data_IF_073102286277
#
_entry.id   IF_073102286277
#
_cell.length_a   1.000
_cell.length_b   1.000
_cell.length_c   1.000
_cell.angle_alpha   90.00
_cell.angle_beta   90.00
_cell.angle_gamma   90.00
#
_symmetry.space_group_name_H-M   'P 1'
#
loop_
_entity.id
_entity.type
_entity.pdbx_description
1 polymer ?
#
# COMPACT_ATOMS: atom_id res chain seq x y z
N UNK A 1 -14.42 -11.70 27.82
CA UNK A 1 -14.10 -12.54 28.55
C UNK A 1 -12.27 -13.25 28.41
N UNK A 2 -11.81 -13.72 29.17
CA UNK A 2 -10.21 -13.29 28.91
C UNK A 2 -9.23 -14.16 28.09
N UNK A 3 -8.57 -14.61 27.86
CA UNK A 3 -7.82 -15.61 27.18
C UNK A 3 -7.45 -17.01 27.96
N UNK A 4 -7.93 -16.70 29.32
CA UNK A 4 -7.86 -17.97 30.14
C UNK A 4 -9.41 -18.45 30.17
N UNK A 5 -10.46 -17.85 30.18
CA UNK A 5 -11.40 -18.13 30.00
C UNK A 5 -12.00 -19.21 28.70
N UNK A 6 -11.54 -18.42 27.71
CA UNK A 6 -11.86 -18.74 26.64
C UNK A 6 -11.44 -20.23 25.84
N UNK A 7 -9.83 -19.88 26.50
CA UNK A 7 -9.16 -21.49 26.60
C UNK A 7 -10.15 -22.80 27.01
N UNK A 8 -10.56 -22.53 28.46
CA UNK A 8 -11.24 -23.45 29.20
C UNK A 8 -12.31 -23.38 28.64
N UNK A 9 -13.17 -22.74 28.08
CA UNK A 9 -14.20 -23.30 27.25
C UNK A 9 -13.70 -24.11 25.79
N UNK A 10 -12.67 -24.01 25.44
CA UNK A 10 -12.39 -25.00 24.15
C UNK A 10 -11.70 -25.80 24.58
N UNK A 11 -11.36 -25.88 25.44
CA UNK A 11 -10.78 -27.31 26.13
C UNK A 11 -9.57 -28.30 26.19
N UNK A 12 -8.91 -28.95 26.24
CA UNK A 12 -7.61 -29.49 26.51
C UNK A 12 -6.69 -28.14 26.77
N UNK A 13 -6.94 -27.66 27.91
CA UNK A 13 -6.42 -26.18 28.14
C UNK A 13 -4.53 -26.92 28.69
N UNK A 14 -3.51 -26.27 28.06
CA UNK A 14 -2.77 -26.21 28.88
C UNK A 14 -1.61 -24.53 28.61
N UNK A 15 -1.02 -24.27 30.03
CA UNK A 15 0.03 -23.27 29.82
C UNK A 15 0.83 -23.13 29.16
N UNK A 16 1.48 -21.77 27.95
CA UNK A 16 2.33 -21.98 27.47
C UNK A 16 2.62 -20.84 27.38
N UNK A 17 3.99 -20.28 27.86
CA UNK A 17 4.34 -18.89 28.57
C UNK A 17 3.48 -17.86 28.72
N UNK A 18 3.27 -16.82 28.36
CA UNK A 18 2.27 -15.63 28.38
C UNK A 18 0.80 -15.99 28.79
N UNK A 19 0.22 -17.19 27.66
CA UNK A 19 -0.90 -17.65 27.37
C UNK A 19 -1.31 -19.03 27.42
N UNK A 20 -2.24 -19.38 26.98
CA UNK A 20 -2.21 -21.25 27.16
C UNK A 20 -2.73 -21.83 25.57
N UNK A 21 -2.94 -22.94 25.28
CA UNK A 21 -3.32 -23.90 24.31
C UNK A 21 -4.44 -24.16 24.88
N UNK A 22 -5.06 -24.48 23.35
CA UNK A 22 -6.61 -25.14 23.71
C UNK A 22 -6.97 -25.82 22.30
N UNK A 23 -7.74 -26.24 22.25
CA UNK A 23 -8.89 -26.74 21.12
C UNK A 23 -8.94 -25.77 20.09
N UNK A 24 -8.96 -25.73 18.80
CA UNK A 24 -9.64 -24.83 17.17
C UNK A 24 -10.74 -24.92 17.73
N UNK A 25 -11.45 -23.37 17.72
CA UNK A 25 -13.13 -23.70 17.38
C UNK A 25 -13.43 -23.69 15.92
N UNK A 26 -12.09 -23.77 15.23
CA UNK A 26 -12.84 -23.83 13.92
C UNK A 26 -13.40 -25.34 13.80
N UNK A 27 -14.82 -25.29 12.31
CA UNK A 27 -15.61 -27.05 12.59
C UNK A 27 -14.45 -27.91 12.19
N UNK A 28 -13.54 -27.58 11.03
CA UNK A 28 -12.71 -28.14 10.28
C UNK A 28 -11.61 -29.15 11.26
N UNK A 29 -11.10 -27.77 12.33
CA UNK A 29 -9.89 -28.73 13.34
C UNK A 29 -10.28 -28.85 14.54
N UNK A 30 -11.67 -28.58 15.12
CA UNK A 30 -11.81 -28.98 16.69
C UNK A 30 -11.30 -30.11 16.80
N UNK A 31 -11.01 -31.92 15.99
CA UNK A 31 -10.47 -32.64 16.19
C UNK A 31 -9.02 -32.66 16.05
N UNK A 32 -8.47 -31.83 15.95
CA UNK A 32 -6.89 -31.44 14.96
C UNK A 32 -6.30 -31.86 16.16
N UNK A 33 -5.06 -32.80 16.60
CA UNK A 33 -4.27 -33.02 17.22
C UNK A 33 -3.09 -31.74 17.34
N UNK A 34 -3.00 -30.76 16.93
CA UNK A 34 -2.43 -29.78 16.98
C UNK A 34 -3.16 -28.63 17.39
N UNK A 35 -2.60 -27.62 18.68
CA UNK A 35 -3.65 -27.05 19.33
C UNK A 35 -3.63 -25.73 18.69
N UNK A 36 -4.70 -24.48 19.16
CA UNK A 36 -4.40 -23.44 19.23
C UNK A 36 -3.77 -22.17 20.51
N UNK A 37 -2.80 -21.61 19.73
CA UNK A 37 -2.44 -20.95 21.46
C UNK A 37 -3.28 -19.71 21.01
N UNK A 38 -3.42 -19.15 22.25
CA UNK A 38 -4.29 -18.00 22.43
C UNK A 38 -3.92 -17.31 23.76
N UNK A 39 -3.67 -16.08 23.96
CA UNK A 39 -3.39 -15.05 25.08
C UNK A 39 -4.25 -13.58 24.86
N UNK A 40 -4.16 -13.23 25.90
CA UNK A 40 -4.40 -11.49 26.00
C UNK A 40 -3.52 -10.95 25.56
N UNK A 41 -3.97 -10.04 24.89
CA UNK A 41 -2.85 -8.56 24.70
C UNK A 41 -2.61 -7.28 24.95
N UNK A 42 -1.98 -6.68 24.95
CA UNK A 42 -1.80 -5.21 25.83
C UNK A 42 -2.75 -4.12 25.84
N UNK A 43 -3.87 -4.53 24.69
CA UNK A 43 -4.91 -3.34 24.79
C UNK A 43 -6.00 -4.40 25.45
N UNK A 44 -6.33 -5.49 25.77
CA UNK A 44 -7.44 -6.67 25.88
C UNK A 44 -7.94 -6.97 24.97
N UNK A 45 -7.24 -7.20 23.76
CA UNK A 45 -7.41 -8.02 22.53
C UNK A 45 -7.03 -9.36 22.62
N UNK A 46 -7.73 -10.68 22.22
CA UNK A 46 -7.20 -11.77 21.75
C UNK A 46 -6.53 -12.29 21.06
N UNK A 47 -5.19 -12.89 20.69
CA UNK A 47 -4.18 -12.86 20.20
C UNK A 47 -4.37 -14.36 20.28
N UNK A 48 -4.67 -15.11 18.78
CA UNK A 48 -4.64 -16.41 18.39
C UNK A 48 -3.68 -16.95 17.26
N UNK A 49 -2.91 -17.81 17.42
CA UNK A 49 -2.50 -18.91 16.22
C UNK A 49 -2.47 -20.36 16.51
N UNK A 50 -3.17 -20.67 15.55
CA UNK A 50 -3.40 -22.17 14.96
C UNK A 50 -2.43 -22.91 14.20
N UNK A 51 -1.91 -23.67 15.36
CA UNK A 51 -0.95 -24.68 14.48
C UNK A 51 -1.56 -25.97 13.71
N UNK A 52 -2.96 -25.84 13.43
CA UNK A 52 -3.48 -26.70 12.40
C UNK A 52 -3.08 -25.76 11.18
N UNK A 53 -3.62 -24.74 10.93
CA UNK A 53 -3.51 -24.38 9.75
C UNK A 53 -4.67 -22.72 9.55
N UNK A 54 -5.48 -23.00 10.50
CA UNK A 54 -6.42 -22.12 10.56
C UNK A 54 -5.47 -20.46 10.38
N UNK A 55 -6.06 -19.22 9.87
CA UNK A 55 -5.55 -18.27 9.98
C UNK A 55 -6.14 -17.32 11.44
N UNK A 56 -5.45 -16.17 11.71
CA UNK A 56 -6.03 -15.70 12.76
C UNK A 56 -8.02 -15.24 12.57
N UNK A 57 -8.03 -15.25 11.57
CA UNK A 57 -9.64 -14.07 11.64
C UNK A 57 -10.27 -15.69 11.42
N UNK A 58 -9.84 -16.75 11.03
CA UNK A 58 -10.99 -17.93 11.08
C UNK A 58 -11.23 -18.54 12.54
N UNK A 59 -10.04 -18.34 13.40
CA UNK A 59 -10.44 -18.51 14.71
C UNK A 59 -11.59 -17.54 15.55
N UNK A 60 -10.79 -15.88 15.22
CA UNK A 60 -11.62 -15.03 15.43
C UNK A 60 -12.70 -15.27 15.50
N UNK A 61 -13.45 -15.34 13.95
CA UNK A 61 -14.99 -15.55 13.82
C UNK A 61 -15.49 -16.88 14.46
N UNK A 62 -14.89 -17.67 14.56
CA UNK A 62 -15.44 -19.11 15.19
C UNK A 62 -15.60 -19.09 16.42
N UNK A 63 -14.90 -17.76 17.04
CA UNK A 63 -14.96 -17.54 18.55
C UNK A 63 -16.38 -17.08 18.81
N UNK A 64 -15.94 -15.65 17.99
CA UNK A 64 -17.13 -14.76 17.97
C UNK A 64 -18.68 -15.30 17.70
N UNK A 65 -19.06 -16.05 16.48
CA UNK A 65 -20.17 -17.13 16.14
C UNK A 65 -20.62 -17.97 17.90
N UNK A 66 -19.61 -18.24 18.08
CA UNK A 66 -20.06 -18.80 19.84
C UNK A 66 -20.18 -17.81 21.30
N UNK A 67 -20.20 -16.59 20.84
CA UNK A 67 -20.53 -15.87 22.13
C UNK A 67 -19.00 -15.61 22.81
N UNK A 68 -18.31 -15.94 22.12
CA UNK A 68 -16.74 -15.98 23.38
C UNK A 68 -15.72 -14.76 23.32
N UNK A 69 -16.49 -13.82 22.84
CA UNK A 69 -16.16 -12.47 22.89
C UNK A 69 -17.25 -11.57 22.97
N UNK A 70 -16.53 -10.81 23.64
CA UNK A 70 -17.33 -9.98 24.43
C UNK A 70 -18.34 -9.00 23.64
N UNK A 71 -19.89 -8.84 23.84
CA UNK A 71 -20.24 -7.58 23.26
C UNK A 71 -20.34 -6.63 23.37
N UNK A 72 -19.64 -5.70 24.28
CA UNK A 72 -18.88 -4.53 24.37
C UNK A 72 -18.64 -3.82 23.15
N UNK A 73 -18.03 -4.63 22.27
CA UNK A 73 -17.16 -4.34 20.71
C UNK A 73 -18.45 -3.90 19.78
N UNK A 74 -19.87 -4.38 19.61
CA UNK A 74 -20.94 -4.67 18.99
C UNK A 74 -21.34 -2.86 18.62
N UNK A 75 -21.31 -2.15 19.58
CA UNK A 75 -21.84 -1.00 19.78
C UNK A 75 -21.47 0.70 19.68
N UNK A 76 -20.30 0.86 19.76
CA UNK A 76 -19.36 2.30 19.74
C UNK A 76 -18.17 1.56 18.55
N UNK A 77 -19.08 2.31 17.52
CA UNK A 77 -17.76 2.76 16.15
C UNK A 77 -16.66 3.49 16.78
N UNK A 78 -15.42 3.10 17.08
CA UNK A 78 -14.67 4.05 17.84
C UNK A 78 -13.66 4.48 15.99
N UNK A 79 -13.50 5.75 16.02
CA UNK A 79 -13.09 5.91 15.03
C UNK A 79 -11.92 5.58 15.04
N UNK A 80 -11.52 4.88 13.78
CA UNK A 80 -10.02 4.33 13.22
C UNK A 80 -8.98 5.20 13.99
N UNK A 81 -8.23 5.27 14.76
CA UNK A 81 -7.14 5.91 15.00
C UNK A 81 -5.61 5.53 14.47
N UNK A 82 -5.32 5.38 13.18
CA UNK A 82 -4.32 5.00 12.63
C UNK A 82 -3.27 4.58 13.66
N UNK A 83 -3.00 3.65 13.81
CA UNK A 83 -1.62 3.54 14.91
C UNK A 83 -0.48 4.21 13.71
N UNK A 84 0.08 4.82 15.06
CA UNK A 84 1.53 5.93 14.81
C UNK A 84 2.56 5.02 14.90
N UNK A 85 2.88 5.18 13.43
CA UNK A 85 4.25 3.66 13.25
C UNK A 85 5.07 4.24 14.05
N UNK A 86 6.09 3.48 14.82
CA UNK A 86 7.13 4.09 15.64
C UNK A 86 8.19 4.67 14.73
N UNK A 87 8.29 5.95 14.31
CA UNK A 87 9.69 6.71 14.07
C UNK A 87 10.82 5.39 13.96
N UNK A 88 10.96 5.16 12.71
CA UNK A 88 12.74 4.76 12.73
C UNK A 88 13.92 5.60 12.88
N UNK A 89 15.06 5.38 13.29
CA UNK A 89 15.99 6.80 13.53
C UNK A 89 15.69 7.75 12.29
N UNK A 90 15.57 8.79 13.29
CA UNK A 90 15.09 10.32 12.63
C UNK A 90 16.21 10.48 11.48
N UNK A 91 16.20 10.99 10.25
CA UNK A 91 16.97 11.27 9.15
C UNK A 91 17.62 12.80 10.21
N UNK A 92 19.37 12.45 9.26
CA UNK A 92 19.80 13.81 10.07
C UNK A 92 19.24 15.36 9.74
N UNK A 93 18.52 15.05 8.66
CA UNK A 93 18.00 16.31 7.70
C UNK A 93 16.67 15.89 7.37
N UNK A 94 15.41 16.39 8.27
CA UNK A 94 13.72 15.87 7.33
C UNK A 94 13.46 16.42 5.99
N UNK A 95 14.08 17.49 5.82
CA UNK A 95 14.03 18.38 4.95
C UNK A 95 14.70 18.38 3.74
N UNK A 96 15.28 17.66 3.31
CA UNK A 96 16.32 17.46 2.58
C UNK A 96 16.28 16.62 1.37
N UNK A 97 15.31 16.23 1.53
CA UNK A 97 14.58 15.35 -0.07
C UNK A 97 14.02 16.42 -0.36
N UNK A 98 12.90 17.44 0.06
CA UNK A 98 12.23 18.27 -0.27
C UNK A 98 13.22 19.40 -0.98
N UNK A 99 14.17 19.87 -0.42
CA UNK A 99 15.39 20.29 -0.65
C UNK A 99 15.48 20.58 -1.99
N UNK A 100 16.25 18.88 -1.94
CA UNK A 100 17.04 18.10 -3.31
C UNK A 100 15.62 17.91 -4.70
N UNK A 101 14.70 18.23 -4.35
CA UNK A 101 13.84 17.62 -5.30
C UNK A 101 13.15 19.35 -6.00
N UNK A 102 13.60 20.17 -5.25
CA UNK A 102 12.89 21.93 -5.51
C UNK A 102 14.37 22.00 -5.88
N UNK A 103 15.66 21.65 -5.67
CA UNK A 103 16.40 22.54 -6.13
C UNK A 103 17.54 22.06 -7.53
N UNK A 104 17.30 20.56 -7.66
CA UNK A 104 18.07 19.93 -9.08
C UNK A 104 16.77 19.21 -10.06
N UNK A 105 15.30 18.99 -9.42
CA UNK A 105 14.33 19.02 -10.09
C UNK A 105 13.94 19.93 -11.70
N UNK A 106 13.97 19.56 -12.76
CA UNK A 106 13.54 20.28 -13.61
C UNK A 106 12.29 19.86 -14.04
N UNK A 107 10.88 20.75 -14.50
CA UNK A 107 9.97 20.42 -15.46
C UNK A 107 10.12 19.45 -16.27
N UNK A 108 9.14 18.37 -16.54
CA UNK A 108 9.08 17.31 -16.81
C UNK A 108 8.69 17.70 -18.53
N UNK A 109 8.34 18.38 -19.00
CA UNK A 109 8.43 18.58 -20.15
C UNK A 109 9.18 19.14 -21.12
N UNK A 110 9.78 18.71 -22.50
CA UNK A 110 10.97 18.62 -23.41
C UNK A 110 12.25 17.72 -22.73
N UNK A 111 11.79 16.89 -21.83
CA UNK A 111 12.59 16.04 -21.36
C UNK A 111 12.76 14.43 -21.07
N UNK A 112 13.96 13.28 -21.57
CA UNK A 112 13.67 12.28 -21.36
C UNK A 112 12.27 11.47 -20.57
N UNK A 113 11.81 12.07 -19.84
CA UNK A 113 10.52 11.57 -18.81
C UNK A 113 9.46 12.22 -19.40
N UNK A 114 9.38 13.11 -20.20
CA UNK A 114 8.19 13.64 -21.16
C UNK A 114 8.06 12.11 -21.85
N UNK A 115 8.89 11.79 -22.84
CA UNK A 115 9.18 11.14 -23.56
C UNK A 115 8.96 9.47 -23.13
N UNK A 116 8.83 9.38 -21.95
CA UNK A 116 9.28 7.97 -21.08
C UNK A 116 7.55 7.94 -20.62
N UNK A 117 6.91 8.74 -20.15
CA UNK A 117 5.41 8.99 -20.17
C UNK A 117 4.78 8.84 -21.11
N UNK A 118 4.67 9.18 -22.10
CA UNK A 118 3.54 9.49 -23.50
C UNK A 118 3.69 8.20 -23.51
N UNK A 119 4.88 7.82 -24.09
CA UNK A 119 5.37 6.23 -24.64
C UNK A 119 4.67 5.28 -23.87
N UNK A 120 4.74 5.30 -22.61
CA UNK A 120 4.09 4.38 -21.48
C UNK A 120 2.79 4.40 -20.91
N UNK A 121 2.18 5.99 -21.13
CA UNK A 121 1.19 5.79 -20.41
C UNK A 121 0.27 6.57 -21.00
N UNK A 122 0.56 6.82 -22.47
CA UNK A 122 -0.14 7.55 -23.45
C UNK A 122 -0.20 9.18 -23.67
N UNK A 123 -0.19 9.61 -25.12
CA UNK A 123 0.27 10.55 -25.66
C UNK A 123 -0.48 11.83 -24.67
N UNK A 124 -1.84 11.08 -24.12
CA UNK A 124 -2.41 12.84 -23.55
C UNK A 124 -2.64 12.40 -22.19
N UNK A 125 -1.64 11.62 -21.60
CA UNK A 125 -0.94 11.75 -20.41
C UNK A 125 -1.10 13.40 -19.65
N UNK A 126 -1.70 13.87 -19.09
CA UNK A 126 -1.52 15.14 -18.74
C UNK A 126 -0.93 15.74 -17.50
N UNK A 127 0.74 15.70 -18.17
CA UNK A 127 2.03 15.87 -17.44
C UNK A 127 2.08 17.62 -16.48
N UNK A 128 1.51 18.78 -17.05
CA UNK A 128 1.16 19.73 -16.39
C UNK A 128 0.60 19.49 -15.16
N UNK A 129 -0.50 18.38 -14.79
CA UNK A 129 -0.44 18.07 -13.57
C UNK A 129 0.33 17.85 -12.83
N UNK A 130 1.34 17.22 -13.12
CA UNK A 130 2.58 16.13 -12.63
C UNK A 130 3.50 16.84 -12.37
N UNK A 131 3.70 18.18 -12.66
CA UNK A 131 5.09 19.32 -12.25
C UNK A 131 5.11 19.19 -10.74
N UNK A 132 4.27 19.37 -10.04
CA UNK A 132 4.48 19.41 -8.38
C UNK A 132 4.92 18.07 -7.25
N UNK A 133 4.48 16.76 -8.49
CA UNK A 133 5.06 15.65 -7.94
C UNK A 133 6.35 14.80 -8.58
N UNK A 134 6.37 15.04 -9.81
CA UNK A 134 7.14 14.23 -10.19
C UNK A 134 8.19 15.53 -10.84
N UNK A 135 9.78 15.06 -11.36
CA UNK A 135 10.50 15.82 -11.98
C UNK A 135 11.39 15.23 -12.71
N UNK A 136 11.96 15.80 -13.89
CA UNK A 136 13.38 15.37 -14.36
C UNK A 136 14.54 15.79 -13.78
N UNK A 137 15.46 14.96 -13.00
CA UNK A 137 17.03 14.88 -12.81
C UNK A 137 17.94 14.53 -14.26
N UNK A 138 18.47 15.39 -14.58
CA UNK A 138 19.57 15.05 -15.59
C UNK A 138 20.70 14.20 -15.25
N UNK A 139 21.41 13.47 -15.94
CA UNK A 139 22.60 12.45 -15.56
C UNK A 139 23.68 13.59 -14.84
N UNK A 140 24.32 13.60 -13.89
CA UNK A 140 25.71 13.67 -13.56
C UNK A 140 26.64 13.14 -12.62
N UNK A 141 27.39 12.29 -14.16
CA UNK A 141 28.18 11.02 -13.28
C UNK A 141 29.53 12.19 -12.72
N UNK A 142 30.02 11.26 -12.00
CA UNK A 142 29.58 9.52 -11.49
C UNK A 142 28.17 9.63 -10.54
N UNK A 143 27.59 10.47 -9.96
CA UNK A 143 26.71 10.55 -8.70
C UNK A 143 25.48 9.73 -9.61
N UNK A 144 25.17 10.56 -10.44
CA UNK A 144 23.46 10.23 -11.10
C UNK A 144 24.02 10.12 -12.60
N UNK A 145 24.51 8.60 -12.90
CA UNK A 145 25.38 8.24 -13.89
C UNK A 145 23.94 8.30 -15.40
N UNK A 146 22.73 8.22 -15.03
CA UNK A 146 21.34 8.12 -15.84
C UNK A 146 20.70 9.08 -15.56
N UNK A 147 19.66 9.91 -16.59
CA UNK A 147 18.73 10.90 -16.31
C UNK A 147 17.75 9.98 -15.47
N UNK A 148 17.14 10.89 -14.18
CA UNK A 148 15.84 9.87 -13.84
C UNK A 148 14.48 10.86 -14.05
N UNK A 149 13.44 9.97 -13.81
CA UNK A 149 12.28 10.42 -13.63
C UNK A 149 12.08 10.29 -11.67
N UNK A 150 12.39 11.41 -11.18
CA UNK A 150 12.16 11.71 -9.40
C UNK A 150 10.48 12.05 -9.01
N UNK A 151 10.44 11.76 -8.09
CA UNK A 151 9.08 11.94 -7.28
C UNK A 151 9.47 12.25 -6.20
N UNK A 152 8.27 12.89 -5.81
CA UNK A 152 8.47 13.07 -4.29
C UNK A 152 7.43 12.01 -3.66
N UNK A 153 7.67 11.51 -2.63
CA UNK A 153 7.27 10.64 -1.55
C UNK A 153 7.23 11.41 -0.44
N UNK A 154 6.10 11.08 -0.08
CA UNK A 154 5.19 11.93 0.96
C UNK A 154 4.20 11.18 2.24
N UNK A 155 4.21 11.05 3.31
CA UNK A 155 3.14 10.75 4.48
C UNK A 155 1.96 10.29 4.00
N UNK A 156 1.05 9.18 3.65
CA UNK A 156 -0.31 8.90 3.96
C UNK A 156 -1.13 9.91 4.40
N UNK A 157 -0.84 9.95 5.67
CA UNK A 157 -1.84 10.64 6.33
C UNK A 157 -1.24 11.91 6.92
N UNK A 158 0.16 12.31 6.17
CA UNK A 158 0.42 13.96 6.40
C UNK A 158 1.25 14.14 4.94
N UNK A 159 0.13 14.72 4.17
CA UNK A 159 1.02 15.19 2.85
C UNK A 159 2.27 16.59 3.16
N UNK A 160 2.04 17.15 4.67
CA UNK A 160 3.26 18.09 5.05
C UNK A 160 4.56 17.77 4.78
N UNK A 161 4.51 15.55 5.41
CA UNK A 161 5.92 15.01 5.65
C UNK A 161 6.02 14.37 4.54
N UNK A 162 7.33 15.15 3.67
CA UNK A 162 8.28 14.30 2.61
C UNK A 162 8.87 13.48 3.52
N UNK A 163 8.72 12.31 2.86
CA UNK A 163 9.41 11.00 3.50
C UNK A 163 10.88 10.92 2.55
N UNK A 164 10.75 10.98 1.81
CA UNK A 164 11.84 10.38 0.98
C UNK A 164 11.47 11.03 -0.79
N UNK A 165 12.63 11.07 -1.75
CA UNK A 165 12.58 10.35 -3.43
C UNK A 165 12.52 9.45 -3.75
N UNK A 166 11.84 9.11 -4.65
CA UNK A 166 11.52 7.93 -5.57
C UNK A 166 12.46 8.06 -6.97
N UNK A 167 13.58 7.42 -7.06
CA UNK A 167 14.04 7.63 -8.49
C UNK A 167 13.76 6.49 -9.53
N UNK A 168 13.29 6.89 -11.01
CA UNK A 168 13.65 5.47 -11.76
C UNK A 168 14.28 6.27 -12.79
N UNK A 169 15.57 5.39 -12.87
CA UNK A 169 16.71 5.63 -13.89
C UNK A 169 16.25 5.41 -15.51
N UNK A 170 16.46 6.01 -16.46
CA UNK A 170 16.10 6.24 -17.86
C UNK A 170 17.01 6.07 -18.76
N UNK A 171 16.46 5.44 -19.94
CA UNK A 171 18.02 5.85 -21.10
C UNK A 171 17.58 7.61 -21.23
N UNK A 172 18.71 7.86 -21.95
CA UNK A 172 18.93 9.18 -22.41
C UNK A 172 18.20 10.00 -23.07
N UNK A 173 17.55 9.23 -24.20
CA UNK A 173 16.34 9.67 -25.14
C UNK A 173 15.22 9.20 -24.68
N UNK A 174 14.61 8.57 -23.33
CA UNK A 174 13.52 8.36 -22.81
C UNK A 174 13.04 6.89 -22.99
N UNK A 175 13.64 6.29 -24.30
CA UNK A 175 12.67 5.12 -24.52
C UNK A 175 12.28 4.00 -23.95
N UNK A 176 13.35 4.03 -22.55
CA UNK A 176 12.67 3.14 -21.48
C UNK A 176 13.70 3.66 -20.47
N UNK A 177 13.57 2.18 -19.37
CA UNK A 177 14.13 2.31 -18.25
C UNK A 177 15.65 2.13 -18.57
N UNK A 178 16.55 2.52 -17.78
CA UNK A 178 17.91 2.52 -17.41
C UNK A 178 18.24 1.23 -17.40
N UNK A 179 19.49 0.15 -18.42
CA UNK A 179 19.71 -1.04 -17.83
C UNK A 179 20.48 -1.55 -16.85
N UNK A 180 20.21 -0.90 -15.79
CA UNK A 180 20.78 -1.01 -14.60
C UNK A 180 19.41 -1.55 -13.48
N UNK A 181 20.39 -2.78 -12.35
CA UNK A 181 19.73 -3.19 -11.58
C UNK A 181 19.88 -3.19 -10.43
N UNK A 182 19.08 -2.08 -8.88
CA UNK A 182 17.80 -1.86 -9.22
C UNK A 182 17.95 -0.77 -10.17
N UNK A 183 16.96 -0.52 -11.32
CA UNK A 183 16.21 0.86 -12.12
C UNK A 183 15.50 1.70 -10.72
N UNK A 184 15.15 1.47 -10.27
CA UNK A 184 14.10 2.04 -9.12
C UNK A 184 14.81 2.05 -7.69
N UNK A 185 14.73 3.16 -7.36
CA UNK A 185 15.24 3.55 -6.40
C UNK A 185 14.82 4.48 -4.90
N UNK A 186 14.67 4.35 -3.93
CA UNK A 186 14.55 5.29 -2.99
C UNK A 186 15.83 6.84 -2.35
N UNK A 187 15.88 7.51 -2.15
CA UNK A 187 16.79 8.24 -1.52
C UNK A 187 17.43 7.44 -0.06
N UNK A 188 19.09 7.20 -0.28
CA UNK A 188 18.98 6.63 0.99
C UNK A 188 19.27 7.26 1.95
N UNK A 189 19.11 6.47 3.23
CA UNK A 189 19.16 7.26 4.99
C UNK A 189 17.40 7.61 4.62
N UNK A 190 16.62 7.76 4.05
CA UNK A 190 15.22 8.22 4.20
C UNK A 190 13.97 6.83 3.82
N UNK A 191 13.00 7.24 5.02
CA UNK A 191 11.76 6.45 5.00
C UNK A 191 11.03 6.41 3.73
N UNK A 192 10.52 4.95 3.52
CA UNK A 192 9.71 4.79 2.81
C UNK A 192 8.17 4.22 2.92
N UNK A 193 8.09 3.90 4.18
CA UNK A 193 7.40 3.02 4.37
C UNK A 193 6.18 4.11 5.41
N UNK A 194 4.72 3.72 4.69
CA UNK A 194 4.00 4.84 4.89
C UNK A 194 4.03 5.98 3.73
N UNK A 195 4.30 5.46 3.14
CA UNK A 195 4.53 7.09 1.90
C UNK A 195 4.04 6.51 0.76
N UNK A 196 3.34 7.32 -0.12
CA UNK A 196 2.61 7.71 -1.16
C UNK A 196 3.64 8.72 -2.20
N UNK A 197 2.93 8.43 -3.66
CA UNK A 197 3.29 9.13 -4.76
C UNK A 197 1.91 9.80 -4.64
N UNK A 198 1.90 11.12 -4.44
CA UNK A 198 0.38 11.84 -4.68
C UNK A 198 0.13 12.68 -6.45
N UNK A 199 -0.08 11.50 -7.25
CA UNK A 199 -0.29 11.79 -8.41
C UNK A 199 -1.24 12.44 -9.11
N UNK A 200 -2.62 12.92 -7.75
CA UNK A 200 -3.42 13.97 -7.70
C UNK A 200 -3.72 14.25 -6.31
N UNK A 201 -4.32 15.88 -6.43
CA UNK A 201 -4.16 16.19 -5.37
C UNK A 201 -5.30 15.70 -4.30
N UNK A 202 -5.24 15.46 -2.82
CA UNK A 202 -5.58 15.61 -2.01
C UNK A 202 -6.87 16.04 -1.93
N UNK A 203 -7.02 16.93 -2.58
CA UNK A 203 -8.58 17.97 -2.72
C UNK A 203 -9.22 17.39 -3.80
N UNK A 204 -8.51 16.13 -4.24
CA UNK A 204 -9.63 15.29 -5.76
C UNK A 204 -10.22 14.40 -5.11
N UNK A 205 -9.42 14.06 -4.00
CA UNK A 205 -10.44 12.56 -3.04
C UNK A 205 -10.95 13.45 -2.42
N UNK A 206 -12.19 12.87 -2.85
CA UNK A 206 -13.78 13.24 -2.00
C UNK A 206 -13.48 11.60 -1.32
N UNK A 207 -14.58 10.31 -2.32
CA UNK A 207 -15.14 9.22 -1.24
C UNK A 207 -14.52 7.88 -1.64
N UNK A 208 -13.28 8.12 -2.70
CA UNK A 208 -12.63 7.31 -3.26
C UNK A 208 -11.27 7.22 -3.94
N UNK A 209 -10.51 6.35 -3.48
CA UNK A 209 -8.92 6.44 -3.71
C UNK A 209 -7.96 5.07 -4.59
N UNK A 210 -7.64 4.95 -5.55
CA UNK A 210 -6.79 4.08 -6.21
C UNK A 210 -5.82 4.16 -5.64
N UNK A 211 -4.98 2.97 -5.42
CA UNK A 211 -3.32 2.43 -4.95
C UNK A 211 -3.37 1.39 -5.77
N UNK A 212 -2.09 2.02 -6.59
CA UNK A 212 -1.26 1.07 -7.08
C UNK A 212 0.16 1.13 -6.80
N UNK A 213 0.59 -0.14 -7.21
CA UNK A 213 2.57 -0.28 -7.29
C UNK A 213 3.33 0.71 -7.02
N UNK A 214 3.31 1.38 -8.87
CA UNK A 214 4.21 2.16 -9.31
C UNK A 214 3.61 3.14 -10.11
N UNK A 215 4.26 4.57 -10.45
CA UNK A 215 3.96 5.93 -11.33
C UNK A 215 3.77 5.07 -12.79
N UNK A 216 4.25 4.61 -13.20
CA UNK A 216 3.77 4.44 -14.98
C UNK A 216 2.35 3.54 -14.68
N UNK A 217 2.11 2.85 -13.66
CA UNK A 217 1.06 1.85 -13.27
C UNK A 217 -0.21 2.45 -13.11
N UNK A 218 -0.44 3.36 -12.37
CA UNK A 218 -1.21 4.66 -11.91
C UNK A 218 -1.44 5.63 -12.60
N UNK A 219 -0.22 6.27 -13.72
CA UNK A 219 -0.49 7.37 -14.68
C UNK A 219 -1.45 6.33 -16.14
N UNK A 220 -1.22 5.38 -15.82
CA UNK A 220 -1.65 4.57 -17.59
C UNK A 220 -2.95 4.27 -17.29
N UNK A 221 -3.83 3.46 -15.66
CA UNK A 221 -4.56 3.66 -16.04
C UNK A 221 -5.59 4.77 -15.48
N UNK A 222 -4.98 5.90 -15.07
CA UNK A 222 -5.84 7.31 -14.78
C UNK A 222 -6.15 7.69 -16.10
N UNK A 223 -5.00 7.50 -17.16
CA UNK A 223 -5.51 8.22 -18.96
C UNK A 223 -6.69 7.58 -19.29
N UNK A 224 -6.34 6.23 -18.81
CA UNK A 224 -7.45 5.26 -19.79
C UNK A 224 -9.04 5.68 -19.08
N UNK A 225 -8.91 5.47 -17.85
CA UNK A 225 -10.22 5.55 -17.40
C UNK A 225 -10.50 6.72 -17.46
N UNK A 226 -9.80 8.18 -17.61
CA UNK A 226 -10.40 9.50 -17.70
C UNK A 226 -11.40 9.30 -19.32
N UNK A 227 -10.68 8.50 -20.31
CA UNK A 227 -11.35 9.05 -21.80
C UNK A 227 -12.79 7.72 -21.67
N UNK A 228 -12.58 6.68 -20.56
CA UNK A 228 -13.78 5.71 -20.75
C UNK A 228 -15.16 6.82 -19.66
N UNK A 229 -14.25 7.13 -18.56
CA UNK A 229 -15.85 7.68 -17.65
C UNK A 229 -15.32 9.40 -17.77
N UNK A 230 -14.68 9.62 -17.86
CA UNK A 230 -14.24 11.55 -17.93
C UNK A 230 -14.26 11.68 -15.76
N UNK A 231 -14.75 12.65 -16.03
CA UNK A 231 -14.72 13.20 -14.49
C UNK A 231 -14.59 12.05 -13.29
N UNK A 232 -15.50 10.97 -13.90
CA UNK A 232 -15.55 9.85 -12.62
C UNK A 232 -14.47 8.71 -12.72
N UNK A 233 -13.57 9.18 -13.49
CA UNK A 233 -12.18 8.53 -13.22
C UNK A 233 -11.89 8.63 -11.89
N UNK A 234 -11.64 7.21 -11.28
CA UNK A 234 -10.87 7.08 -10.12
C UNK A 234 -9.58 7.86 -10.00
N UNK A 235 -9.25 8.57 -8.50
CA UNK A 235 -7.82 8.87 -8.73
C UNK A 235 -7.03 8.19 -7.91
N UNK A 236 -6.07 8.03 -8.50
CA UNK A 236 -4.94 7.03 -8.09
C UNK A 236 -3.66 7.33 -7.62
N UNK A 237 -2.99 6.80 -6.50
CA UNK A 237 -1.73 7.40 -5.84
C UNK A 237 -1.09 6.10 -6.49
N UNK A 238 0.38 6.17 -6.15
CA UNK A 238 0.92 5.00 -6.19
C UNK A 238 1.66 4.68 -4.84
N UNK A 239 1.83 3.54 -4.73
CA UNK A 239 2.67 2.95 -3.26
C UNK A 239 4.01 2.33 -3.77
N UNK A 240 4.72 3.03 -4.42
CA UNK A 240 6.17 2.89 -4.93
C UNK A 240 6.52 1.13 -5.25
N UNK A 241 6.52 0.32 -4.11
CA UNK A 241 6.52 -0.85 -4.55
C UNK A 241 5.22 -1.79 -3.90
N UNK A 242 5.31 -3.15 -4.41
CA UNK A 242 4.54 -4.41 -3.66
C UNK A 242 4.44 -3.97 -1.88
N UNK A 243 6.38 -3.97 -1.56
CA UNK A 243 6.14 -4.46 -0.04
C UNK A 243 5.62 -3.08 0.83
N UNK A 244 5.67 -1.33 -0.05
CA UNK A 244 5.67 -0.33 0.74
C UNK A 244 4.07 -0.27 0.67
N UNK A 245 3.38 -0.46 -0.22
CA UNK A 245 1.80 -0.63 -0.68
C UNK A 245 1.05 -1.67 -0.18
N UNK A 246 1.56 -2.68 0.51
CA UNK A 246 1.46 -3.88 1.84
C UNK A 246 1.37 -3.07 3.40
N UNK A 247 2.29 -2.21 3.14
CA UNK A 247 2.02 -1.62 4.66
C UNK A 247 1.78 -0.23 4.56
N UNK A 248 1.07 0.06 3.80
CA UNK A 248 0.07 1.32 3.53
C UNK A 248 -0.71 1.38 4.85
N UNK A 249 -0.69 2.78 5.81
CA UNK A 249 -2.10 2.61 6.90
C UNK A 249 -3.35 2.83 6.24
N UNK A 250 -4.87 2.93 6.73
CA UNK A 250 -5.88 3.17 6.32
C UNK A 250 -5.59 4.61 6.43
N UNK A 251 -6.19 5.36 5.42
CA UNK A 251 -6.56 6.75 5.35
C UNK A 251 -8.25 6.90 5.52
N UNK A 252 -8.14 7.40 6.51
CA UNK A 252 -9.66 7.64 7.17
C UNK A 252 -10.68 8.38 6.12
N UNK A 253 -10.03 9.35 5.38
CA UNK A 253 -11.00 10.28 4.65
C UNK A 253 -11.88 9.72 3.60
N UNK A 254 -11.26 8.38 3.27
CA UNK A 254 -12.43 8.12 2.17
C UNK A 254 -13.39 6.49 2.89
N UNK A 255 -14.65 6.54 1.60
CA UNK A 255 -15.18 5.79 2.28
C UNK A 255 -15.00 4.50 1.01
N UNK A 256 -14.28 4.84 -0.10
CA UNK A 256 -13.68 3.52 -0.97
C UNK A 256 -12.31 2.91 -1.10
N UNK A 257 -12.12 2.08 -1.26
CA UNK A 257 -10.37 1.96 -1.76
C UNK A 257 -10.57 0.78 -2.95
N UNK A 258 -9.75 1.54 -3.99
CA UNK A 258 -9.47 0.14 -5.16
C UNK A 258 -7.97 0.12 -5.54
N UNK A 259 -7.68 -1.18 -5.04
CA UNK A 259 -6.10 -1.88 -5.35
C UNK A 259 -5.63 -2.34 -6.52
N UNK A 260 -5.06 -1.98 -6.80
CA UNK A 260 -4.29 -2.40 -8.60
C UNK A 260 -2.50 -2.50 -8.51
N UNK A 261 -2.52 -4.00 -7.86
CA UNK A 261 -1.43 -5.03 -7.54
C UNK A 261 -0.74 -5.86 -8.67
N UNK A 262 0.00 -5.89 -9.09
CA UNK A 262 0.79 -6.65 -10.05
C UNK A 262 0.38 -8.04 -9.70
N UNK A 263 0.00 -9.43 -10.80
CA UNK A 263 -0.55 -10.56 -10.86
C UNK A 263 0.67 -11.25 -10.13
N UNK A 264 1.87 -10.97 -9.72
CA UNK A 264 2.83 -11.76 -8.59
C UNK A 264 2.64 -12.09 -7.44
N UNK A 265 3.62 -12.89 -6.50
CA UNK A 265 3.33 -13.28 -5.32
C UNK A 265 3.27 -11.88 -4.62
N UNK A 266 4.67 -11.24 -4.82
CA UNK A 266 4.37 -10.17 -3.53
C UNK A 266 3.22 -9.25 -3.90
N UNK A 267 2.88 -8.66 -5.08
CA UNK A 267 1.39 -7.86 -5.43
C UNK A 267 0.54 -8.49 -4.82
N UNK A 268 -0.16 -9.54 -5.32
CA UNK A 268 -1.03 -10.55 -4.35
C UNK A 268 -1.04 -10.64 -2.94
N UNK A 269 -0.22 -10.43 -2.30
CA UNK A 269 0.57 -10.63 -0.86
C UNK A 269 -0.21 -9.21 -0.67
N UNK A 270 0.93 -7.98 -1.31
CA UNK A 270 0.48 -6.77 -0.96
C UNK A 270 -1.02 -6.30 -1.13
N UNK A 271 -1.58 -6.66 -2.14
CA UNK A 271 -2.91 -6.90 -2.01
C UNK A 271 -3.75 -6.88 -1.43
N UNK A 272 -3.52 -8.41 -0.52
CA UNK A 272 -4.41 -8.93 0.36
C UNK A 272 -4.12 -8.63 1.69
N UNK A 273 -2.85 -7.78 1.83
CA UNK A 273 -2.93 -7.00 3.15
C UNK A 273 -3.30 -5.63 3.84
N UNK A 274 -3.79 -4.78 2.44
CA UNK A 274 -4.43 -3.38 2.22
C UNK A 274 -6.01 -4.07 2.38
N UNK A 275 -6.72 -5.01 1.80
CA UNK A 275 -7.73 -5.82 1.47
C UNK A 275 -8.11 -5.55 3.38
N UNK A 276 -7.44 -6.69 3.86
CA UNK A 276 -7.94 -6.88 5.48
C UNK A 276 -7.80 -5.81 6.08
N UNK A 277 -6.61 -4.72 5.84
CA UNK A 277 -6.98 -4.05 6.92
C UNK A 277 -7.54 -2.45 6.41
N UNK A 278 -8.09 -2.17 5.23
CA UNK A 278 -8.88 -1.43 5.10
C UNK A 278 -10.40 -1.78 5.61
N UNK A 279 -10.92 -3.22 5.16
CA UNK A 279 -12.08 -3.63 5.46
C UNK A 279 -12.15 -3.85 7.00
N UNK A 280 -11.26 -4.08 7.73
CA UNK A 280 -11.43 -3.70 9.29
C UNK A 280 -11.43 -2.63 9.86
N UNK A 281 -11.39 -1.38 9.22
CA UNK A 281 -11.74 -0.14 9.30
C UNK A 281 -12.72 0.21 8.50
N UNK A 282 -13.88 -1.11 8.04
CA UNK A 282 -15.11 -0.53 7.35
C UNK A 282 -14.86 0.19 6.26
N UNK A 283 -13.75 0.59 5.35
CA UNK A 283 -13.58 1.32 4.02
C UNK A 283 -13.80 0.10 3.32
N UNK A 284 -14.78 0.01 2.48
CA UNK A 284 -15.16 -0.79 1.36
C UNK A 284 -14.06 -0.84 0.35
N UNK A 285 -13.96 -2.36 -0.60
CA UNK A 285 -12.38 -2.62 -1.06
C UNK A 285 -12.81 -3.33 -2.28
N UNK A 286 -12.23 -2.95 -3.06
CA UNK A 286 -12.46 -3.50 -4.71
C UNK A 286 -10.86 -3.49 -4.95
N UNK A 287 -10.52 -4.40 -5.31
CA UNK A 287 -9.72 -5.36 -6.20
C UNK A 287 -9.34 -4.99 -7.66
N UNK A 288 -8.62 -4.19 -8.40
CA UNK A 288 -8.79 -3.96 -9.90
C UNK A 288 -8.81 -5.20 -10.51
N UNK A 289 -9.02 -5.29 -11.73
CA UNK A 289 -8.65 -6.04 -12.42
C UNK A 289 -8.22 -5.29 -14.04
N UNK A 290 -7.05 -6.03 -14.62
CA UNK A 290 -6.37 -5.22 -15.81
C UNK A 290 -8.09 -5.77 -16.96
N UNK A 291 -8.04 -4.61 -17.75
CA UNK A 291 -9.17 -4.75 -18.76
C UNK A 291 -8.74 -5.87 -19.62
N UNK A 292 -10.51 -6.20 -20.38
CA UNK A 292 -10.57 -7.36 -20.68
C UNK A 292 -9.00 -7.81 -22.31
N UNK A 293 -8.45 -8.44 -22.38
CA UNK A 293 -7.25 -8.62 -23.17
C UNK A 293 -5.88 -8.26 -22.71
N UNK A 294 -5.73 -7.38 -21.65
CA UNK A 294 -4.29 -7.65 -20.97
C UNK A 294 -3.95 -8.18 -20.10
N UNK A 295 -2.69 -8.60 -19.92
CA UNK A 295 -2.20 -9.79 -18.79
C UNK A 295 -1.99 -9.26 -17.70
N UNK A 296 -1.30 -7.60 -17.87
CA UNK A 296 -1.47 -7.02 -16.63
C UNK A 296 -1.64 -5.63 -17.00
N UNK A 297 -1.70 -5.05 -15.57
CA UNK A 297 -2.19 -3.23 -16.13
C UNK A 297 -0.92 -2.69 -16.79
N UNK A 298 0.45 -3.01 -17.39
CA UNK A 298 1.55 -2.45 -18.08
C UNK A 298 1.18 -2.24 -19.66
N UNK A 299 -0.16 -3.37 -20.03
CA UNK A 299 -0.45 -3.35 -21.30
C UNK A 299 -1.28 -2.37 -21.53
N UNK A 300 -1.90 -1.72 -20.54
CA UNK A 300 -3.56 -1.03 -20.81
C UNK A 300 -3.67 -0.35 -22.09
N UNK A 301 -2.28 0.52 -21.91
CA UNK A 301 -2.12 1.39 -23.08
C UNK A 301 -1.22 0.75 -24.13
N UNK A 302 -0.95 0.03 -24.46
CA UNK A 302 -0.34 -0.83 -25.45
C UNK A 302 -1.15 -1.72 -26.93
N UNK A 303 -2.43 -1.99 -26.11
CA UNK A 303 -3.88 -2.54 -26.73
C UNK A 303 -4.59 -1.44 -27.91
N UNK A 304 -3.92 -0.66 -27.82
CA UNK A 304 -4.48 0.56 -29.30
C UNK A 304 -4.16 0.51 -30.58
#
# INVERSE_FOLDING_TARGET
MTAADIAQVLGNVKRNGAGWLCRCPVDEHKKSPRPLSIRDGELAEIVVHCFAGCTPIDVLRALNKRGLLDERERRERRPYTPPRSKPGPAPADPDKPRHMFERFGKPIRGTPVETYLRKRCGDDVMLMELDAVLRFWPETPPHFPWPAMVALVTDLLDATRVQTLHFTDLLPDGSGKAPITPNKRTLKGYPAKGGVIRLVDDAEITTRLGIAEGIEKSLAMMTTYRRECGPAATPIWSGLNASVMGGLPVLPVIEQVVIYSDPNPAGRRAAAELVERYSEAGIEVFVGEPPNGCIDWDEVNNAA
#
